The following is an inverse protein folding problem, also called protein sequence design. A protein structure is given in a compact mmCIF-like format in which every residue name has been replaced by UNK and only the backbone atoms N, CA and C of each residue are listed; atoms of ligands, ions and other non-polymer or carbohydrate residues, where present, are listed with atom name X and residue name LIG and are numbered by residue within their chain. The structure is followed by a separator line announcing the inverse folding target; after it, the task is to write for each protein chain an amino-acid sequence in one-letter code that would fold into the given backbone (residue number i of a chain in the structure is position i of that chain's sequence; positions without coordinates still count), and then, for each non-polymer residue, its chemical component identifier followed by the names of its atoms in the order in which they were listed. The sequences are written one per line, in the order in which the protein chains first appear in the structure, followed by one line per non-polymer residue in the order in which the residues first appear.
data_IF_031186185127
#
_entry.id   IF_031186185127
#
_cell.length_a   1.000
_cell.length_b   1.000
_cell.length_c   1.000
_cell.angle_alpha   90.00
_cell.angle_beta   90.00
_cell.angle_gamma   90.00
#
_symmetry.space_group_name_H-M   'P 1'
#
loop_
_entity.id
_entity.type
_entity.pdbx_description
1 polymer ?
#
# COMPACT_ATOMS: atom_id res chain seq x y z
N UNK A 1 -14.65 -14.23 -8.17
CA UNK A 1 -12.81 -13.55 -7.36
C UNK A 1 -12.03 -13.76 -8.97
N UNK A 2 -12.03 -12.21 -9.15
CA UNK A 2 -10.46 -12.11 -10.13
C UNK A 2 -9.94 -12.97 -9.72
N UNK A 3 -8.57 -13.29 -10.43
CA UNK A 3 -7.72 -14.07 -10.08
C UNK A 3 -6.37 -13.27 -9.31
N UNK A 4 -6.49 -11.88 -9.59
CA UNK A 4 -6.07 -10.83 -8.62
C UNK A 4 -6.29 -10.93 -7.21
N UNK A 5 -8.01 -10.97 -6.83
CA UNK A 5 -8.10 -11.03 -5.64
C UNK A 5 -7.78 -12.63 -4.97
N UNK A 6 -7.51 -13.77 -5.34
CA UNK A 6 -6.88 -14.49 -4.81
C UNK A 6 -5.41 -14.54 -4.48
N UNK A 7 -4.88 -14.10 -5.71
CA UNK A 7 -3.32 -14.01 -5.63
C UNK A 7 -2.92 -12.92 -4.10
N UNK A 8 -3.38 -11.67 -3.85
CA UNK A 8 -3.41 -10.92 -3.24
C UNK A 8 -3.77 -11.85 -1.59
N UNK A 9 -5.02 -12.20 -1.67
CA UNK A 9 -5.64 -12.81 -0.10
C UNK A 9 -4.33 -14.09 0.20
N UNK A 10 -4.22 -14.70 -0.43
CA UNK A 10 -3.39 -15.77 -0.69
C UNK A 10 -1.51 -15.15 0.12
N UNK A 11 -1.12 -13.97 -0.08
CA UNK A 11 0.24 -13.11 0.64
C UNK A 11 -0.75 -12.76 2.13
N UNK A 12 -1.84 -12.45 2.02
CA UNK A 12 -2.22 -12.06 3.63
C UNK A 12 -3.02 -13.18 4.63
N UNK A 13 -2.62 -14.11 3.67
CA UNK A 13 -2.42 -15.85 4.91
C UNK A 13 -1.04 -15.74 5.31
N UNK A 14 -0.59 -15.08 4.84
CA UNK A 14 1.03 -15.65 5.39
C UNK A 14 0.89 -14.96 6.62
N UNK A 15 1.67 -15.96 7.85
CA UNK A 15 1.54 -15.32 9.33
C UNK A 15 2.35 -14.22 9.72
N UNK A 16 3.99 -14.77 8.58
CA UNK A 16 5.15 -13.66 9.02
C UNK A 16 4.63 -11.88 8.01
N UNK A 17 4.39 -11.06 8.84
CA UNK A 17 4.57 -9.76 8.01
C UNK A 17 5.45 -9.35 7.48
N UNK A 18 6.97 -9.79 7.20
CA UNK A 18 8.11 -9.56 6.87
C UNK A 18 7.72 -10.68 5.21
N UNK A 19 7.29 -11.51 5.27
CA UNK A 19 7.27 -12.78 4.15
C UNK A 19 5.59 -11.94 3.31
N UNK A 20 4.65 -12.00 3.78
CA UNK A 20 3.39 -11.40 3.75
C UNK A 20 3.29 -10.42 3.19
N UNK A 21 4.08 -8.61 3.60
CA UNK A 21 4.86 -8.03 2.49
C UNK A 21 5.39 -8.18 1.42
N UNK A 22 6.49 -8.79 1.59
CA UNK A 22 7.92 -9.54 0.40
C UNK A 22 6.86 -9.99 -1.10
N UNK A 23 5.85 -10.93 -0.11
CA UNK A 23 4.57 -11.42 -1.62
C UNK A 23 3.69 -10.45 -2.19
N UNK A 24 3.33 -9.65 -1.25
CA UNK A 24 2.18 -8.77 -1.65
C UNK A 24 3.14 -7.44 -2.76
N UNK A 25 4.76 -6.93 -2.34
CA UNK A 25 4.91 -6.59 -3.71
C UNK A 25 5.06 -7.16 -4.37
N UNK A 26 5.88 -8.33 -4.62
CA UNK A 26 5.81 -8.67 -6.05
C UNK A 26 4.07 -9.21 -6.83
N UNK A 27 3.35 -9.08 -5.79
CA UNK A 27 2.09 -9.37 -6.62
C UNK A 27 1.78 -8.03 -7.15
N UNK A 28 1.75 -6.73 -6.43
CA UNK A 28 2.04 -5.52 -6.56
C UNK A 28 3.07 -5.41 -7.97
N UNK A 29 4.19 -5.75 -8.49
CA UNK A 29 4.91 -5.50 -9.11
C UNK A 29 4.93 -6.24 -10.59
N UNK A 30 4.13 -7.10 -10.63
CA UNK A 30 3.93 -7.83 -11.71
C UNK A 30 2.09 -6.86 -12.72
N UNK A 31 1.78 -6.72 -11.72
CA UNK A 31 0.52 -5.69 -12.67
C UNK A 31 1.16 -4.87 -13.75
N UNK A 32 0.79 -5.08 -14.82
CA UNK A 32 1.51 -4.26 -16.20
C UNK A 32 0.58 -2.93 -16.15
N UNK A 33 1.23 -2.21 -16.59
CA UNK A 33 0.42 -0.78 -16.56
C UNK A 33 -1.17 -0.30 -17.52
N UNK A 34 -1.49 -1.56 -18.05
CA UNK A 34 -2.23 -2.27 -19.08
C UNK A 34 -3.64 -2.27 -17.90
N UNK A 35 -3.79 -2.99 -16.97
CA UNK A 35 -4.62 -3.39 -16.35
C UNK A 35 -5.66 -2.05 -16.27
N UNK A 36 -6.65 -2.14 -15.83
CA UNK A 36 -7.62 -0.95 -15.31
C UNK A 36 -7.88 -0.92 -14.17
N UNK A 37 -7.43 -1.94 -13.49
CA UNK A 37 -7.76 -1.70 -12.00
C UNK A 37 -6.85 -2.66 -11.29
N UNK A 38 -5.70 -2.23 -10.81
CA UNK A 38 -4.58 -2.62 -10.12
C UNK A 38 -4.53 -2.69 -8.43
N UNK A 39 -4.20 -3.31 -7.51
CA UNK A 39 -4.22 -2.80 -5.85
C UNK A 39 -2.85 -2.10 -6.27
N UNK A 40 -2.84 -1.15 -5.36
CA UNK A 40 -1.84 -0.17 -4.86
C UNK A 40 -1.24 -0.10 -3.25
N UNK A 41 0.06 -0.60 -3.00
CA UNK A 41 0.95 -0.19 -1.58
C UNK A 41 0.96 1.08 -1.72
N UNK A 42 0.46 1.71 -0.46
CA UNK A 42 0.53 2.98 -0.37
C UNK A 42 1.13 3.10 0.93
N UNK A 43 2.05 4.30 1.11
CA UNK A 43 2.85 4.70 2.44
C UNK A 43 2.19 6.48 2.74
N UNK A 44 1.36 6.48 3.51
CA UNK A 44 0.86 7.56 3.50
C UNK A 44 1.78 7.97 4.85
N UNK A 45 2.17 9.37 4.71
CA UNK A 45 3.31 10.06 5.45
C UNK A 45 2.65 11.66 5.71
N UNK A 46 3.33 12.35 6.71
CA UNK A 46 3.45 13.82 7.15
C UNK A 46 5.01 14.19 6.91
N UNK A 47 4.48 15.86 6.20
CA UNK A 47 5.71 16.51 6.52
C UNK A 47 6.10 16.53 7.85
N UNK A 48 7.49 17.14 8.04
CA UNK A 48 8.21 17.47 9.24
C UNK A 48 7.70 16.06 10.50
N UNK A 49 7.28 15.30 10.17
CA UNK A 49 6.78 13.65 10.83
C UNK A 49 8.22 12.96 10.74
N UNK A 50 9.20 13.02 11.91
CA UNK A 50 10.38 12.00 12.19
C UNK A 50 10.17 10.83 12.06
N UNK A 51 9.15 10.25 12.27
CA UNK A 51 8.62 8.60 11.93
C UNK A 51 8.38 8.32 10.71
N UNK A 52 8.08 9.15 9.50
CA UNK A 52 7.35 8.86 8.29
C UNK A 52 8.97 9.12 7.60
N UNK A 53 9.41 9.85 8.19
CA UNK A 53 11.28 9.80 7.16
C UNK A 53 11.87 8.42 7.27
N UNK A 54 11.96 7.93 8.35
CA UNK A 54 12.37 6.63 8.79
C UNK A 54 12.00 5.55 7.95
N UNK A 55 10.19 5.30 7.98
CA UNK A 55 9.42 4.72 7.17
C UNK A 55 9.53 4.94 5.41
N UNK A 56 10.15 6.08 5.38
CA UNK A 56 10.49 6.41 4.00
C UNK A 56 11.34 5.91 3.32
N UNK A 57 12.54 6.02 4.11
CA UNK A 57 13.65 5.63 4.45
C UNK A 57 13.71 4.11 4.02
N UNK A 58 13.36 3.18 5.20
CA UNK A 58 13.02 1.73 5.04
C UNK A 58 12.29 1.33 3.21
N UNK A 59 11.50 1.84 2.59
CA UNK A 59 10.82 1.95 1.73
C UNK A 59 11.06 2.32 0.36
N UNK A 60 12.41 2.97 0.61
CA UNK A 60 13.04 4.23 -0.54
C UNK A 60 13.35 3.37 -2.07
N UNK A 61 13.99 1.91 -1.77
CA UNK A 61 13.79 1.34 -2.80
C UNK A 61 12.52 1.15 -3.87
N UNK A 62 11.86 0.83 -2.93
CA UNK A 62 10.61 0.28 -3.27
C UNK A 62 9.73 0.99 -3.74
N UNK A 63 9.68 2.54 -3.56
CA UNK A 63 9.45 4.14 -3.64
C UNK A 63 9.82 4.18 -5.32
N UNK A 64 11.18 3.88 -4.93
CA UNK A 64 11.80 4.46 -6.37
C UNK A 64 11.37 3.40 -7.73
N UNK A 65 10.87 1.98 -7.45
CA UNK A 65 10.46 1.32 -8.06
C UNK A 65 9.31 1.74 -8.58
N UNK A 66 8.13 2.19 -7.70
CA UNK A 66 7.01 2.66 -7.73
C UNK A 66 5.95 1.32 -7.59
N UNK A 67 6.56 0.70 -7.13
CA UNK A 67 6.04 -0.76 -5.95
C UNK A 67 5.21 0.07 -5.04
N UNK A 68 5.65 0.99 -4.05
CA UNK A 68 5.36 1.56 -2.92
C UNK A 68 4.95 3.28 -3.40
N UNK A 69 3.73 3.90 -3.52
CA UNK A 69 3.30 5.00 -3.81
C UNK A 69 3.01 6.05 -2.24
N UNK A 70 3.86 7.17 -1.62
CA UNK A 70 4.12 7.85 -1.08
C UNK A 70 3.05 8.93 -1.22
N UNK A 71 2.20 9.03 -0.65
CA UNK A 71 1.37 9.77 -0.41
C UNK A 71 1.36 10.69 0.51
N UNK A 72 1.42 12.29 0.52
CA UNK A 72 0.89 13.13 1.94
C UNK A 72 -0.36 12.95 2.53
N UNK A 73 -0.73 12.51 3.60
CA UNK A 73 -2.17 12.31 4.05
C UNK A 73 -3.13 13.78 4.12
N UNK A 74 -2.13 14.68 4.50
CA UNK A 74 -2.92 16.13 3.84
C UNK A 74 -2.94 16.58 2.49
N UNK A 75 -2.23 15.83 1.36
CA UNK A 75 -3.18 15.85 0.06
C UNK A 75 -4.61 15.93 0.18
N UNK A 76 -5.35 16.42 -0.61
CA UNK A 76 -6.45 15.91 -1.37
C UNK A 76 -6.49 14.29 -1.01
N UNK A 77 -5.82 13.90 -1.97
CA UNK A 77 -6.05 12.68 -2.25
C UNK A 77 -5.75 11.57 -1.02
N UNK A 78 -4.66 12.02 0.16
CA UNK A 78 -4.13 11.14 1.10
C UNK A 78 -5.33 11.63 1.88
N UNK A 79 -5.52 12.51 2.38
CA UNK A 79 -7.19 12.50 2.89
C UNK A 79 -8.62 12.22 2.59
N UNK A 80 -8.27 11.83 1.28
CA UNK A 80 -9.87 11.20 0.84
C UNK A 80 -9.69 9.45 1.19
N UNK A 81 -7.97 9.22 0.96
CA UNK A 81 -7.69 8.00 1.56
C UNK A 81 -7.98 7.44 2.94
N UNK A 82 -7.33 8.32 3.68
CA UNK A 82 -7.71 8.24 5.36
C UNK A 82 -9.43 8.38 5.70
N UNK A 83 -9.63 9.32 5.85
CA UNK A 83 -10.96 9.07 5.91
C UNK A 83 -12.07 8.29 5.28
N UNK A 84 -11.88 7.43 4.15
CA UNK A 84 -12.76 6.53 3.55
C UNK A 84 -11.93 5.25 4.23
N UNK A 85 -11.18 5.14 5.04
CA UNK A 85 -10.27 3.98 5.58
C UNK A 85 -10.40 3.82 6.68
N UNK A 86 -10.52 5.21 7.97
CA UNK A 86 -10.26 5.40 8.94
C UNK A 86 -8.95 4.84 9.36
N UNK A 87 -7.88 5.93 8.69
CA UNK A 87 -6.95 6.10 8.71
C UNK A 87 -6.26 7.00 9.93
N UNK A 88 -6.17 6.72 11.27
CA UNK A 88 -6.07 8.04 12.09
C UNK A 88 -4.65 8.31 11.91
N UNK A 89 -3.52 7.09 12.41
CA UNK A 89 -2.00 6.76 12.24
C UNK A 89 -1.22 6.87 11.10
N UNK A 90 -0.01 8.01 11.17
CA UNK A 90 1.05 7.92 10.51
C UNK A 90 2.71 8.17 10.67
N UNK A 91 3.22 7.57 10.42
CA UNK A 91 3.47 6.68 8.66
C UNK A 91 2.37 5.37 9.02
N UNK A 92 1.98 5.16 7.99
CA UNK A 92 1.15 4.07 7.61
C UNK A 92 0.85 3.45 6.07
N UNK A 93 1.71 2.03 6.26
CA UNK A 93 2.14 1.44 4.86
C UNK A 93 0.64 0.79 4.48
N UNK A 94 0.08 0.80 3.79
CA UNK A 94 -1.48 0.38 2.95
C UNK A 94 -1.60 -0.74 1.69
N UNK A 95 -2.30 -1.58 2.07
CA UNK A 95 -2.54 -2.21 0.54
C UNK A 95 -3.99 -1.62 -0.10
N UNK A 96 -4.60 -0.89 -0.96
CA UNK A 96 -5.43 -1.24 -1.60
C UNK A 96 -5.88 -0.99 -3.05
N UNK A 97 -7.29 -1.56 -3.22
CA UNK A 97 -7.97 -1.90 -4.40
C UNK A 97 -7.74 -0.59 -5.27
N UNK A 98 -8.25 -1.13 -6.56
CA UNK A 98 -8.30 -0.09 -7.62
C UNK A 98 -9.43 1.28 -7.08
N UNK A 99 -9.94 1.16 -6.34
CA UNK A 99 -11.21 2.02 -5.67
C UNK A 99 -10.63 2.68 -4.55
N UNK A 100 -9.78 2.64 -4.00
CA UNK A 100 -8.86 3.79 -3.07
C UNK A 100 -9.83 2.52 -1.75
N UNK A 101 -9.87 1.51 -1.23
CA UNK A 101 -10.22 0.46 -0.42
C UNK A 101 -8.98 -0.34 0.28
N UNK A 102 -9.12 -0.29 1.38
CA UNK A 102 -8.34 -1.22 2.05
C UNK A 102 -8.76 -2.17 2.16
N UNK A 103 -7.75 -3.18 1.68
CA UNK A 103 -7.81 -4.79 1.29
C UNK A 103 -7.04 -5.20 2.42
N UNK A 104 -7.98 -5.49 3.60
CA UNK A 104 -7.88 -6.16 4.88
C UNK A 104 -7.64 -7.47 4.97
N UNK A 105 -6.80 -8.38 5.63
CA UNK A 105 -6.72 -9.76 5.84
C UNK A 105 -8.01 -9.91 6.54
N UNK A 106 -8.77 -10.82 5.92
CA UNK A 106 -10.17 -11.54 6.64
C UNK A 106 -9.57 -12.45 7.89
#
# INVERSE_FOLDING_TARGET
MQPHEKDTQDCLAIEEDMAALDCLKKVVAQYSSSDICQPKLVLLVQDNCLPCKEETALHATDIAKGIVQKININSPEGLTIAKENDIDLIPSLILLDCHNKLIMPV
#
